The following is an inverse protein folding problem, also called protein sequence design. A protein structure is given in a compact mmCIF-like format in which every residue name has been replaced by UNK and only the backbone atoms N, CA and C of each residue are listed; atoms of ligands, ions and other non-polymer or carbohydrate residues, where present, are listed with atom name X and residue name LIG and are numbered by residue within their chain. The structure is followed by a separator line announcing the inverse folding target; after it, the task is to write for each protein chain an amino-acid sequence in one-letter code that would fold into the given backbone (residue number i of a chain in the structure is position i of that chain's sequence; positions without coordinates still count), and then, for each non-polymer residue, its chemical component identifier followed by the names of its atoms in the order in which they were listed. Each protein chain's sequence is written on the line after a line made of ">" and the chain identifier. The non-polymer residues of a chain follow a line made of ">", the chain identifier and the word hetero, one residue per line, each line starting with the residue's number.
data_IF_166157273997
#
_entry.id   IF_166157273997
#
_cell.length_a   1.000
_cell.length_b   1.000
_cell.length_c   1.000
_cell.angle_alpha   90.00
_cell.angle_beta   90.00
_cell.angle_gamma   90.00
#
_symmetry.space_group_name_H-M   'P 1'
#
loop_
_entity.id
_entity.type
_entity.pdbx_description
1 polymer ?
#
# COMPACT_ATOMS: atom_id res chain seq x y z
N UNK A 1 13.87 10.04 -1.18
CA UNK A 1 13.11 8.80 -1.04
C UNK A 1 12.89 8.35 0.81
N UNK A 2 11.76 9.29 1.19
CA UNK A 2 12.29 8.77 2.90
C UNK A 2 12.03 7.64 3.27
N UNK A 3 12.74 7.35 4.28
CA UNK A 3 12.92 5.87 4.87
C UNK A 3 11.39 5.19 5.53
N UNK A 4 10.80 5.66 6.03
CA UNK A 4 9.66 5.14 6.26
C UNK A 4 8.71 4.89 5.12
N UNK A 5 8.71 5.14 3.67
CA UNK A 5 8.44 4.56 2.64
C UNK A 5 8.88 2.91 2.69
N UNK A 6 9.64 2.96 2.80
CA UNK A 6 10.44 1.54 3.17
C UNK A 6 9.74 0.65 4.03
N UNK A 7 9.68 1.08 5.17
CA UNK A 7 8.87 0.33 6.34
C UNK A 7 7.43 -0.07 5.95
N UNK A 8 6.51 0.80 4.97
CA UNK A 8 5.69 -0.16 4.48
C UNK A 8 5.69 -0.93 3.16
N UNK A 9 6.69 -0.46 2.50
CA UNK A 9 7.01 -1.56 1.54
C UNK A 9 7.26 -2.99 1.98
N UNK A 10 7.96 -2.89 3.42
CA UNK A 10 8.91 -4.16 3.75
C UNK A 10 7.87 -4.87 4.62
N UNK A 11 6.74 -4.00 5.42
CA UNK A 11 5.74 -5.13 6.08
C UNK A 11 4.65 -5.61 4.66
N UNK A 12 4.71 -5.13 3.62
CA UNK A 12 3.56 -5.91 2.68
C UNK A 12 4.84 -6.69 2.13
N UNK A 13 5.65 -6.31 1.04
CA UNK A 13 6.65 -6.95 0.67
C UNK A 13 7.38 -9.06 1.61
N UNK A 14 7.12 -8.17 2.74
CA UNK A 14 7.24 -9.90 4.12
C UNK A 14 5.45 -10.54 4.02
N UNK A 15 4.78 -10.01 3.88
CA UNK A 15 2.89 -10.23 3.68
C UNK A 15 2.36 -10.46 2.22
N UNK A 16 3.04 -11.80 1.85
CA UNK A 16 2.39 -11.77 0.32
C UNK A 16 1.08 -12.28 0.24
N UNK A 17 0.47 -12.62 1.51
CA UNK A 17 -1.14 -12.74 1.64
C UNK A 17 -1.88 -11.27 1.45
N UNK A 18 -1.14 -10.25 1.74
CA UNK A 18 -1.90 -8.60 1.85
C UNK A 18 -1.71 -8.06 0.42
N UNK A 19 -1.66 -9.21 -0.53
CA UNK A 19 -1.05 -8.61 -1.93
C UNK A 19 -1.62 -9.53 -3.00
N UNK A 20 -2.80 -9.88 -2.52
CA UNK A 20 -3.88 -11.18 -2.95
C UNK A 20 -5.08 -10.26 -3.40
N UNK A 21 -5.76 -10.63 -4.77
CA UNK A 21 -7.21 -9.98 -5.14
C UNK A 21 -8.33 -10.58 -4.34
N UNK A 22 -9.04 -9.80 -3.68
CA UNK A 22 -9.77 -10.30 -2.57
C UNK A 22 -11.25 -11.14 -3.85
N UNK A 23 -11.41 -10.20 -5.18
CA UNK A 23 -12.08 -10.98 -6.26
C UNK A 23 -11.92 -12.11 -7.05
N UNK A 24 -10.69 -12.78 -7.59
CA UNK A 24 -10.01 -13.52 -8.37
C UNK A 24 -9.01 -14.53 -7.55
N UNK A 25 -8.51 -13.98 -6.67
CA UNK A 25 -7.16 -14.75 -6.50
C UNK A 25 -5.95 -14.44 -6.72
N UNK A 26 -5.85 -13.23 -7.35
CA UNK A 26 -4.48 -12.74 -8.15
C UNK A 26 -3.83 -11.77 -7.91
N UNK A 27 -2.70 -12.01 -7.77
CA UNK A 27 -1.90 -10.63 -7.35
C UNK A 27 -2.44 -9.25 -7.26
N UNK A 28 -2.18 -8.47 -6.14
CA UNK A 28 -1.88 -6.82 -6.38
C UNK A 28 -0.91 -6.35 -7.27
N UNK A 29 -1.26 -4.79 -7.95
CA UNK A 29 -0.12 -4.08 -7.80
C UNK A 29 -0.07 -3.23 -7.91
N UNK A 30 1.16 -2.53 -6.90
CA UNK A 30 0.43 -0.78 -6.54
C UNK A 30 0.62 0.15 -7.93
N UNK A 31 -0.20 1.03 -8.60
CA UNK A 31 -0.08 1.53 -9.53
C UNK A 31 0.74 2.66 -8.93
N UNK A 32 0.34 3.53 -7.79
CA UNK A 32 0.81 4.69 -7.63
C UNK A 32 0.92 4.54 -5.85
N UNK A 33 1.40 5.35 -5.46
CA UNK A 33 2.04 5.63 -3.72
C UNK A 33 2.07 7.13 -4.01
N UNK A 34 1.24 7.79 -2.89
CA UNK A 34 1.55 9.10 -2.74
C UNK A 34 2.07 9.21 -1.08
N UNK A 35 3.15 9.91 -0.77
CA UNK A 35 3.25 10.06 0.85
C UNK A 35 2.79 11.54 1.15
N UNK A 36 2.34 11.66 2.61
CA UNK A 36 2.07 13.18 2.92
C UNK A 36 2.66 12.47 4.17
N UNK A 37 3.37 14.07 5.06
CA UNK A 37 3.56 14.13 6.37
C UNK A 37 3.20 15.15 7.15
N UNK A 38 2.55 15.03 8.76
CA UNK A 38 2.51 16.31 9.04
C UNK A 38 3.31 16.05 10.57
N UNK A 39 2.58 16.73 11.47
CA UNK A 39 3.49 16.59 13.02
C UNK A 39 2.98 15.40 13.56
N UNK A 40 2.18 15.02 13.33
CA UNK A 40 1.43 13.43 14.23
C UNK A 40 1.17 12.09 13.50
N UNK A 41 1.41 12.49 12.08
CA UNK A 41 1.00 10.86 11.64
C UNK A 41 2.01 11.30 10.08
N UNK A 42 2.51 10.14 9.51
CA UNK A 42 2.69 9.81 8.45
C UNK A 42 1.47 9.15 7.64
N UNK A 43 1.03 9.43 6.29
CA UNK A 43 -0.22 8.90 5.72
C UNK A 43 0.16 8.27 4.56
N UNK A 44 0.92 7.24 3.89
CA UNK A 44 0.40 6.72 2.79
C UNK A 44 -0.84 6.56 2.24
N UNK A 45 -0.80 6.57 0.59
CA UNK A 45 -1.96 6.37 -0.34
C UNK A 45 -1.72 5.87 -1.43
N UNK A 46 -2.34 5.01 -1.31
CA UNK A 46 -2.08 3.80 -2.68
C UNK A 46 -3.24 3.28 -3.43
N UNK A 47 -2.74 3.35 -5.03
CA UNK A 47 -3.61 2.72 -5.59
C UNK A 47 -3.04 1.63 -6.02
N UNK A 48 -4.43 0.60 -6.19
CA UNK A 48 -3.51 -0.99 -6.01
C UNK A 48 -4.81 -1.81 -7.33
N UNK A 49 -4.10 -1.85 -8.00
CA UNK A 49 -4.82 -2.77 -9.30
C UNK A 49 -4.95 -4.25 -9.29
N UNK A 50 -5.57 -4.68 -9.40
CA UNK A 50 -5.78 -6.56 -9.94
C UNK A 50 -5.53 -6.19 -11.84
N UNK A 51 -4.12 -6.92 -12.42
CA UNK A 51 -4.10 -6.95 -13.60
C UNK A 51 -5.24 -8.19 -14.35
N UNK A 52 -5.86 -8.98 -13.84
CA UNK A 52 -6.64 -9.96 -14.38
C UNK A 52 -7.92 -9.34 -13.57
N UNK A 53 -8.87 -9.58 -12.97
CA UNK A 53 -10.00 -8.52 -12.87
C UNK A 53 -10.45 -7.45 -13.01
N UNK A 54 -9.20 -6.38 -13.25
CA UNK A 54 -9.17 -4.93 -12.74
C UNK A 54 -9.79 -4.32 -11.86
N UNK A 55 -9.89 -4.77 -10.61
CA UNK A 55 -10.52 -4.44 -9.06
C UNK A 55 -9.28 -3.01 -9.15
N UNK A 56 -9.94 -2.23 -8.54
CA UNK A 56 -8.91 -1.11 -8.04
C UNK A 56 -9.47 -0.84 -6.63
N UNK A 57 -8.38 -0.69 -5.89
CA UNK A 57 -8.58 -0.58 -4.58
C UNK A 57 -7.43 0.86 -3.92
N UNK A 58 -7.78 1.50 -3.51
CA UNK A 58 -7.49 2.59 -2.82
C UNK A 58 -7.06 2.66 -1.34
N UNK A 59 -5.86 2.40 -1.02
CA UNK A 59 -5.48 2.32 0.70
C UNK A 59 -4.73 3.58 1.13
N UNK A 60 -5.92 3.25 2.34
CA UNK A 60 -4.65 4.21 2.94
C UNK A 60 -4.08 3.96 4.55
N UNK A 61 -2.75 4.37 4.26
CA UNK A 61 -1.93 4.02 5.50
C UNK A 61 -1.65 5.04 6.24
N UNK A 62 -1.83 4.91 8.10
CA UNK A 62 -1.80 5.85 8.76
C UNK A 62 -0.34 5.30 9.72
N UNK A 63 0.80 6.00 9.58
CA UNK A 63 1.73 6.06 10.52
C UNK A 63 1.39 6.83 11.82
N UNK A 64 0.98 6.86 13.24
CA UNK A 64 1.33 7.80 14.12
C UNK A 64 2.99 7.57 14.46
N UNK A 65 3.25 9.01 14.59
CA UNK A 65 4.46 9.45 15.14
C UNK A 65 4.84 8.83 16.88
N UNK A 66 5.56 7.86 16.74
CA UNK A 66 5.78 7.85 18.23
C UNK A 66 7.27 8.65 18.74
#
# INVERSE_FOLDING_TARGET
>A
MEPRLRLINGMMHDNPLLMICPGCGDRLKIENETARSNANYYIAERNIKCNKCGLKIRQYIYILRG
#
